data_IF_204886205892
#
_entry.id   IF_204886205892
#
_cell.length_a   1.000
_cell.length_b   1.000
_cell.length_c   1.000
_cell.angle_alpha   90.00
_cell.angle_beta   90.00
_cell.angle_gamma   90.00
#
_symmetry.space_group_name_H-M   'P 1'
#
loop_
_entity.id
_entity.type
_entity.pdbx_description
1 polymer ?
#
# COMPACT_ATOMS: atom_id res chain seq x y z
N UNK A 1 18.49 16.35 26.17
CA UNK A 1 18.39 16.34 24.80
C UNK A 1 18.01 15.74 24.19
N UNK A 2 16.71 15.12 23.02
CA UNK A 2 17.05 14.58 21.46
C UNK A 2 17.29 15.31 20.41
N UNK A 3 18.20 15.36 19.71
CA UNK A 3 18.18 15.96 18.11
C UNK A 3 17.58 15.25 17.15
N UNK A 4 17.04 16.18 16.41
CA UNK A 4 16.08 15.59 15.36
C UNK A 4 16.76 16.16 14.17
N UNK A 5 17.33 15.41 12.70
CA UNK A 5 17.91 16.23 11.81
C UNK A 5 16.73 15.79 10.86
N UNK A 6 16.45 16.74 10.16
CA UNK A 6 15.39 16.72 8.53
C UNK A 6 16.49 16.37 7.80
N UNK A 7 15.86 15.22 7.16
CA UNK A 7 16.86 15.21 5.50
C UNK A 7 15.83 15.11 4.24
N UNK A 8 16.03 15.90 3.28
CA UNK A 8 14.99 16.24 1.94
C UNK A 8 15.99 15.11 0.88
N UNK A 9 14.88 14.07 0.60
CA UNK A 9 15.10 13.66 -0.67
C UNK A 9 14.82 14.43 -1.66
N UNK A 10 16.14 14.42 -2.72
CA UNK A 10 16.10 15.27 -3.88
C UNK A 10 16.08 14.11 -4.84
N UNK A 11 15.24 14.48 -6.04
CA UNK A 11 15.24 13.49 -7.22
C UNK A 11 14.71 14.28 -7.96
N UNK A 12 15.28 13.86 -9.40
CA UNK A 12 14.84 14.04 -10.91
C UNK A 12 13.23 14.12 -10.82
N UNK A 13 12.87 14.82 -12.28
CA UNK A 13 11.59 14.81 -12.39
C UNK A 13 10.89 13.92 -13.13
N UNK A 14 12.07 12.67 -13.69
CA UNK A 14 11.66 11.27 -14.32
C UNK A 14 11.55 10.73 -12.83
N UNK A 15 12.22 10.33 -12.05
CA UNK A 15 12.27 9.79 -10.84
C UNK A 15 11.03 9.74 -10.14
N UNK A 16 10.55 11.44 -9.88
CA UNK A 16 9.35 11.90 -9.35
C UNK A 16 8.00 11.12 -9.69
N UNK A 17 7.97 10.87 -10.69
CA UNK A 17 6.83 10.72 -11.89
C UNK A 17 6.67 8.95 -11.60
N UNK A 18 7.64 8.62 -11.67
CA UNK A 18 7.42 6.96 -11.16
C UNK A 18 7.22 6.58 -9.91
N UNK A 19 7.96 7.38 -9.13
CA UNK A 19 7.66 7.10 -7.49
C UNK A 19 5.76 7.39 -7.39
N UNK A 20 5.75 8.50 -7.74
CA UNK A 20 3.98 8.87 -8.16
C UNK A 20 3.23 8.14 -8.24
N UNK A 21 3.91 7.29 -9.76
CA UNK A 21 3.01 6.46 -10.41
C UNK A 21 2.56 5.14 -9.26
N UNK A 22 3.49 4.52 -8.75
CA UNK A 22 3.93 3.58 -8.17
C UNK A 22 2.99 3.46 -6.82
N UNK A 23 3.35 4.56 -5.95
CA UNK A 23 2.47 5.37 -5.11
C UNK A 23 1.03 5.01 -4.96
N UNK A 24 0.50 5.47 -6.38
CA UNK A 24 -1.00 5.63 -6.63
C UNK A 24 -1.38 4.04 -6.88
N UNK A 25 -0.60 3.28 -7.73
CA UNK A 25 -1.14 1.81 -7.75
C UNK A 25 -0.79 1.23 -5.95
N UNK A 26 0.25 1.72 -5.11
CA UNK A 26 -0.09 0.88 -4.32
C UNK A 26 -1.27 1.12 -3.20
N UNK A 27 -1.20 2.42 -3.06
CA UNK A 27 -2.59 2.73 -2.38
C UNK A 27 -3.85 2.16 -3.07
N UNK A 28 -4.14 2.55 -4.33
CA UNK A 28 -5.34 1.81 -4.84
C UNK A 28 -5.59 0.16 -4.31
N UNK A 29 -4.22 -0.51 -4.39
CA UNK A 29 -4.42 -2.37 -4.05
C UNK A 29 -4.45 -2.33 -2.45
N UNK A 30 -3.96 -1.31 -1.85
CA UNK A 30 -3.94 -1.28 -0.53
C UNK A 30 -5.51 -1.23 0.13
N UNK A 31 -5.50 -0.45 -0.59
CA UNK A 31 -7.15 0.08 -0.04
C UNK A 31 -8.31 -1.00 -0.52
N UNK A 32 -8.05 -1.75 -1.88
CA UNK A 32 -9.11 -2.94 -1.64
C UNK A 32 -8.68 -4.16 -0.39
N UNK A 33 -7.59 -3.93 -0.61
CA UNK A 33 -7.40 -5.39 -0.05
C UNK A 33 -7.76 -4.81 1.73
N UNK A 34 -7.72 -3.53 1.91
CA UNK A 34 -7.77 -3.04 3.70
C UNK A 34 -9.46 -3.22 3.70
N UNK A 35 -10.37 -2.69 2.59
CA UNK A 35 -11.54 -2.31 2.43
C UNK A 35 -12.40 -4.29 2.90
N UNK A 36 -11.24 -5.66 2.10
CA UNK A 36 -11.75 -6.86 2.10
C UNK A 36 -11.98 -7.16 4.01
N UNK A 37 -10.40 -6.94 4.29
CA UNK A 37 -10.39 -7.17 5.88
C UNK A 37 -11.47 -6.50 6.81
N UNK A 38 -11.46 -5.61 6.10
CA UNK A 38 -12.49 -4.66 6.93
C UNK A 38 -13.98 -5.27 6.97
N UNK A 39 -14.64 -5.77 6.31
CA UNK A 39 -15.77 -5.87 5.63
C UNK A 39 -15.50 -7.73 6.31
N UNK A 40 -14.71 -8.68 6.10
CA UNK A 40 -14.56 -9.79 7.34
C UNK A 40 -14.41 -9.43 9.06
N UNK A 41 -13.89 -8.21 9.32
CA UNK A 41 -13.90 -8.05 10.89
C UNK A 41 -15.18 -7.65 10.66
N UNK A 42 -15.87 -6.96 10.28
CA UNK A 42 -17.45 -6.29 10.21
C UNK A 42 -18.25 -7.42 10.72
N UNK A 43 -18.07 -8.49 9.69
CA UNK A 43 -18.77 -10.02 10.03
C UNK A 43 -18.49 -11.00 11.29
N UNK A 44 -17.70 -10.61 12.25
CA UNK A 44 -17.20 -10.93 12.70
C UNK A 44 -16.34 -11.97 13.17
N UNK A 45 -15.97 -12.50 11.27
CA UNK A 45 -14.87 -12.88 10.86
C UNK A 45 -13.41 -13.20 11.17
N UNK A 46 -12.96 -14.35 11.36
CA UNK A 46 -11.41 -13.96 11.61
C UNK A 46 -10.64 -13.56 10.44
N UNK A 47 -9.82 -12.18 10.52
CA UNK A 47 -9.47 -12.20 9.31
C UNK A 47 -8.60 -13.14 8.40
N UNK A 48 -8.38 -13.20 7.19
CA UNK A 48 -7.52 -13.68 6.30
C UNK A 48 -6.91 -13.17 5.93
N UNK A 49 -5.22 -13.06 6.53
CA UNK A 49 -4.33 -12.44 5.91
C UNK A 49 -3.69 -12.90 4.86
N UNK A 50 -3.72 -14.79 4.68
CA UNK A 50 -3.37 -15.46 3.92
C UNK A 50 -4.03 -15.05 2.39
N UNK A 51 -4.56 -15.00 2.58
CA UNK A 51 -5.91 -15.59 1.25
C UNK A 51 -6.20 -13.50 1.05
N UNK A 52 -6.37 -12.63 1.77
CA UNK A 52 -5.76 -11.10 0.92
C UNK A 52 -4.48 -11.35 0.74
N UNK A 53 -3.38 -11.26 1.28
CA UNK A 53 -2.06 -11.19 0.66
C UNK A 53 -1.75 -11.96 -0.94
N UNK A 54 -2.48 -13.06 -1.01
CA UNK A 54 -2.11 -14.17 -2.33
C UNK A 54 -3.40 -13.23 -2.99
N UNK A 55 -4.67 -12.47 -2.89
CA UNK A 55 -5.15 -11.81 -3.87
C UNK A 55 -4.35 -10.37 -4.02
N UNK A 56 -3.22 -9.51 -3.19
CA UNK A 56 -2.74 -8.44 -3.17
C UNK A 56 -1.91 -8.91 -4.15
N UNK A 57 -0.90 -10.04 -4.12
CA UNK A 57 0.07 -9.74 -5.39
C UNK A 57 -0.14 -10.55 -6.35
N UNK A 58 -1.36 -10.75 -6.71
CA UNK A 58 -2.11 -11.17 -8.18
C UNK A 58 -2.14 -9.65 -8.34
N UNK A 59 -2.71 -8.96 -7.74
CA UNK A 59 -3.63 -7.64 -8.30
C UNK A 59 -2.49 -6.71 -8.58
N UNK A 60 -1.41 -6.52 -8.45
CA UNK A 60 0.20 -6.28 -8.20
C UNK A 60 0.36 -6.45 -9.22
N UNK A 61 0.60 -7.63 -9.99
CA UNK A 61 1.12 -8.03 -10.98
C UNK A 61 0.31 -8.00 -12.53
N UNK A 62 -1.26 -7.40 -12.05
CA UNK A 62 -1.65 -7.01 -12.85
C UNK A 62 -1.88 -5.42 -13.01
N UNK A 63 -1.08 -4.58 -12.03
CA UNK A 63 -0.87 -3.48 -12.72
C UNK A 63 0.32 -3.00 -12.65
#
# INVERSE_FOLDING_TARGET
MKRTNVVKLVIDKDTHEKLKELAIVTAKCWNEVNWLRMQQFKKGERVDFAKTKKRFTRNISMC
#
